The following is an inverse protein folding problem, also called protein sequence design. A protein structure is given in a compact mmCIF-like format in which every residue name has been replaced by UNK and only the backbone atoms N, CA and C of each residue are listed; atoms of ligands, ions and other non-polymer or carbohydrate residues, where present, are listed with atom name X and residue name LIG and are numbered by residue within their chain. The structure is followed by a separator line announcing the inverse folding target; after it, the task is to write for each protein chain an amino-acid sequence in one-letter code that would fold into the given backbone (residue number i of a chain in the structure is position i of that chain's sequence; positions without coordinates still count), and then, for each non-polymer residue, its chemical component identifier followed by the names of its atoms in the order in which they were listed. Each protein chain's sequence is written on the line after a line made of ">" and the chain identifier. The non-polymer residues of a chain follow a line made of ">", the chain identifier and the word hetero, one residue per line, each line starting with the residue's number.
data_IF_381008863261
#
_entry.id   IF_381008863261
#
_cell.length_a   1.000
_cell.length_b   1.000
_cell.length_c   1.000
_cell.angle_alpha   90.00
_cell.angle_beta   90.00
_cell.angle_gamma   90.00
#
_symmetry.space_group_name_H-M   'P 1'
#
loop_
_entity.id
_entity.type
_entity.pdbx_description
1 polymer ?
#
# COMPACT_ATOMS: atom_id res chain seq x y z
N UNK A 1 -10.80 -12.33 -8.89
CA UNK A 1 -11.76 -12.44 -7.98
C UNK A 1 -12.71 -11.75 -7.92
N UNK A 2 -14.11 -12.40 -7.27
CA UNK A 2 -15.25 -11.13 -7.70
C UNK A 2 -15.74 -12.24 -6.08
N UNK A 3 -16.45 -11.12 -5.01
CA UNK A 3 -17.41 -11.69 -3.43
C UNK A 3 -16.06 -12.95 -2.56
N UNK A 4 -15.33 -11.97 -2.50
CA UNK A 4 -13.93 -12.76 -1.84
C UNK A 4 -13.61 -12.20 -0.31
N UNK A 5 -14.58 -11.30 0.04
CA UNK A 5 -14.54 -10.90 1.35
C UNK A 5 -16.13 -10.29 1.82
N UNK A 6 -16.24 -10.52 3.22
CA UNK A 6 -17.32 -9.74 3.97
C UNK A 6 -17.21 -8.68 4.06
N UNK A 7 -18.05 -7.88 4.28
CA UNK A 7 -18.15 -6.08 4.33
C UNK A 7 -17.44 -5.76 5.51
N UNK A 8 -17.19 -7.05 6.69
CA UNK A 8 -16.93 -6.34 7.99
C UNK A 8 -15.00 -6.72 7.85
N UNK A 9 -14.88 -7.37 6.71
CA UNK A 9 -13.42 -7.66 6.38
C UNK A 9 -12.22 -6.66 6.02
N UNK A 10 -11.40 -6.23 6.12
CA UNK A 10 -10.51 -5.28 5.89
C UNK A 10 -9.93 -5.80 4.54
N UNK A 11 -10.13 -5.14 3.37
CA UNK A 11 -9.53 -5.45 1.94
C UNK A 11 -8.00 -4.57 1.83
N UNK A 12 -6.81 -5.60 1.82
CA UNK A 12 -5.76 -4.91 1.96
C UNK A 12 -4.91 -5.51 0.51
N UNK A 13 -3.99 -4.35 0.10
CA UNK A 13 -3.56 -4.94 -1.60
C UNK A 13 -2.24 -5.66 -1.45
N UNK A 14 -1.72 -6.22 0.14
CA UNK A 14 -1.15 -7.20 0.06
C UNK A 14 -1.42 -8.67 0.06
N UNK A 15 -2.87 -8.88 0.16
CA UNK A 15 -3.55 -9.93 0.48
C UNK A 15 -4.04 -10.23 -1.33
N UNK A 16 -4.71 -8.87 -1.97
CA UNK A 16 -4.80 -8.69 -3.30
C UNK A 16 -3.71 -9.41 -4.22
N UNK A 17 -2.31 -8.57 -3.90
CA UNK A 17 -1.23 -8.98 -4.84
C UNK A 17 -0.82 -10.34 -4.82
N UNK A 18 -0.95 -10.99 -3.62
CA UNK A 18 -0.84 -12.59 -3.38
C UNK A 18 -1.84 -13.13 -4.11
N UNK A 19 -2.82 -13.28 -3.85
CA UNK A 19 -4.31 -13.67 -4.67
C UNK A 19 -3.93 -13.45 -6.09
N UNK A 20 -3.64 -12.54 -6.49
CA UNK A 20 -4.02 -12.26 -7.72
C UNK A 20 -2.54 -12.57 -8.57
N UNK A 21 -1.37 -12.92 -7.97
CA UNK A 21 -0.82 -13.22 -9.09
C UNK A 21 -0.79 -14.27 -8.63
N UNK A 22 -1.51 -15.64 -8.17
CA UNK A 22 -1.93 -16.73 -7.78
C UNK A 22 -2.62 -17.01 -9.14
N UNK A 23 -3.53 -16.44 -8.68
CA UNK A 23 -5.01 -16.39 -10.24
C UNK A 23 -4.04 -16.24 -11.67
N UNK A 24 -3.04 -15.33 -11.72
CA UNK A 24 -2.15 -15.17 -12.70
C UNK A 24 -1.44 -16.22 -13.53
N UNK A 25 -0.70 -16.78 -12.31
CA UNK A 25 0.21 -17.99 -12.65
C UNK A 25 -1.13 -19.31 -12.72
N UNK A 26 -2.04 -19.39 -12.49
CA UNK A 26 -2.87 -20.56 -12.88
C UNK A 26 -3.47 -20.07 -14.10
N UNK A 27 -3.96 -18.99 -14.59
CA UNK A 27 -4.17 -19.04 -16.00
C UNK A 27 -3.42 -19.13 -16.75
N UNK A 28 -2.19 -18.82 -16.92
CA UNK A 28 -0.91 -18.90 -17.43
C UNK A 28 -0.60 -20.08 -17.68
N UNK A 29 -0.70 -21.02 -16.59
CA UNK A 29 0.06 -22.35 -16.55
C UNK A 29 -1.32 -23.23 -17.61
N UNK A 30 -2.24 -22.82 -17.76
CA UNK A 30 -3.37 -23.40 -18.74
C UNK A 30 -2.96 -22.64 -20.24
N UNK A 31 -2.28 -22.18 -20.54
CA UNK A 31 -1.91 -21.36 -21.88
C UNK A 31 -3.00 -20.36 -22.04
N UNK A 32 -3.61 -19.87 -21.09
CA UNK A 32 -4.60 -18.57 -21.20
C UNK A 32 -4.05 -17.14 -21.48
N UNK A 33 -4.30 -16.13 -21.68
CA UNK A 33 -3.52 -15.03 -21.55
C UNK A 33 -4.56 -14.38 -20.27
N UNK A 34 -3.95 -14.23 -19.09
CA UNK A 34 -4.45 -13.21 -17.79
C UNK A 34 -5.00 -12.20 -18.46
N UNK A 35 -5.98 -11.14 -17.78
CA UNK A 35 -6.54 -10.02 -18.10
C UNK A 35 -6.99 -9.51 -16.78
N UNK A 36 -6.05 -8.39 -16.27
CA UNK A 36 -6.00 -7.79 -14.91
C UNK A 36 -6.94 -6.44 -15.20
N UNK A 37 -8.37 -6.26 -15.24
CA UNK A 37 -9.43 -5.40 -14.92
C UNK A 37 -9.56 -4.49 -13.83
N UNK A 38 -9.53 -3.01 -13.84
CA UNK A 38 -10.48 -2.67 -12.79
C UNK A 38 -9.35 -0.93 -12.87
N UNK A 39 -9.98 -0.28 -11.62
CA UNK A 39 -9.82 1.60 -11.15
C UNK A 39 -8.60 1.37 -10.62
N UNK A 40 -8.64 0.57 -9.28
CA UNK A 40 -7.71 0.70 -7.94
C UNK A 40 -5.85 0.80 -8.35
N UNK A 41 -5.76 1.64 -8.52
CA UNK A 41 -4.32 1.49 -9.30
C UNK A 41 -3.01 1.50 -8.44
N UNK A 42 -3.43 1.36 -7.22
CA UNK A 42 -2.14 1.31 -6.00
C UNK A 42 -2.52 -0.61 -5.83
N UNK A 43 -3.42 -1.15 -6.46
CA UNK A 43 -3.74 -2.89 -6.33
C UNK A 43 -2.81 -3.09 -7.66
N UNK A 44 -3.07 -2.45 -8.72
CA UNK A 44 -2.88 -3.22 -10.19
C UNK A 44 -1.12 -2.82 -9.96
N UNK A 45 -0.94 -1.29 -9.67
CA UNK A 45 0.81 -1.12 -9.46
C UNK A 45 1.44 -2.45 -8.43
N UNK A 46 1.27 -2.53 -7.54
CA UNK A 46 1.58 -3.19 -6.31
C UNK A 46 2.09 -4.57 -7.23
N UNK A 47 0.86 -5.26 -7.51
CA UNK A 47 1.04 -6.58 -8.76
C UNK A 47 1.99 -7.11 -9.40
N UNK A 48 2.15 -5.55 -10.45
CA UNK A 48 2.96 -5.56 -11.63
C UNK A 48 4.56 -5.23 -11.06
N UNK A 49 4.54 -4.19 -10.34
CA UNK A 49 5.83 -3.64 -9.63
C UNK A 49 6.40 -4.37 -8.65
N UNK A 50 6.36 -5.47 -8.47
CA UNK A 50 6.12 -6.25 -6.98
C UNK A 50 6.60 -6.13 -5.48
N UNK A 51 5.58 -5.27 -5.12
CA UNK A 51 6.12 -4.07 -4.36
C UNK A 51 5.91 -5.02 -3.38
N UNK A 52 7.18 -4.54 -2.18
CA UNK A 52 6.81 -5.41 -0.56
C UNK A 52 6.51 -4.28 0.02
N UNK A 53 5.83 -4.73 0.85
CA UNK A 53 5.06 -3.82 1.92
C UNK A 53 5.77 -4.61 3.32
N UNK A 54 6.18 -3.91 4.10
CA UNK A 54 6.69 -3.96 5.67
C UNK A 54 5.96 -4.89 6.49
N UNK A 55 6.08 -5.73 6.98
CA UNK A 55 4.95 -6.28 7.86
C UNK A 55 4.49 -4.59 8.53
N UNK A 56 3.45 -5.74 9.27
CA UNK A 56 2.62 -4.58 10.49
C UNK A 56 2.27 -5.78 12.12
N UNK A 57 2.69 -5.13 12.33
CA UNK A 57 2.79 -5.76 14.14
C UNK A 57 1.38 -4.73 14.94
N UNK A 58 0.46 -5.49 15.03
CA UNK A 58 -1.12 -5.03 16.04
C UNK A 58 -0.74 -4.26 17.29
N UNK A 59 -0.01 -5.05 18.09
CA UNK A 59 0.70 -4.77 19.27
C UNK A 59 1.46 -3.04 18.99
N UNK A 60 2.40 -3.18 17.92
CA UNK A 60 2.83 -1.48 18.14
C UNK A 60 2.26 -0.87 17.33
N UNK A 61 1.25 -0.80 16.33
CA UNK A 61 0.37 -0.01 15.72
C UNK A 61 -0.71 0.39 17.30
N UNK A 62 -0.98 -0.63 17.97
CA UNK A 62 -1.47 -0.06 19.12
C UNK A 62 -0.85 1.04 20.05
N UNK A 63 0.11 0.31 20.24
CA UNK A 63 1.19 1.28 21.02
C UNK A 63 1.03 3.07 20.39
N UNK A 64 1.59 3.09 19.23
CA UNK A 64 1.44 4.15 18.20
C UNK A 64 0.18 5.09 18.51
N UNK A 65 -0.82 4.16 18.33
CA UNK A 65 -2.23 4.75 18.45
C UNK A 65 -2.33 5.90 19.73
N UNK A 66 -2.23 4.78 20.66
CA UNK A 66 -2.59 4.95 22.18
C UNK A 66 -1.80 5.93 22.45
N UNK A 67 -0.49 6.31 21.62
CA UNK A 67 0.46 7.84 21.76
C UNK A 67 -0.33 8.64 21.26
N UNK A 68 -0.69 8.47 19.87
CA UNK A 68 -1.20 9.43 19.08
C UNK A 68 -2.48 10.17 20.08
N UNK A 69 -3.62 9.41 20.53
CA UNK A 69 -4.63 9.75 21.46
C UNK A 69 -4.11 10.48 22.50
N UNK A 70 -3.08 10.11 23.31
CA UNK A 70 -1.94 10.75 24.57
C UNK A 70 -1.97 11.99 24.23
N UNK A 71 -0.99 12.34 23.02
CA UNK A 71 -0.15 14.10 22.81
C UNK A 71 -0.29 14.54 21.16
N UNK A 72 -1.57 13.79 20.97
CA UNK A 72 -2.02 14.48 19.42
C UNK A 72 -1.32 14.25 18.60
N UNK A 73 -1.77 14.32 17.37
CA UNK A 73 -1.07 14.14 16.03
C UNK A 73 0.31 15.22 15.58
N UNK A 74 0.11 16.59 16.02
CA UNK A 74 1.49 17.38 16.09
C UNK A 74 2.94 17.05 16.83
N UNK A 75 2.61 16.47 18.04
CA UNK A 75 3.71 16.03 18.56
C UNK A 75 4.19 14.50 18.31
N UNK A 76 3.26 13.73 17.49
CA UNK A 76 3.69 11.99 17.58
C UNK A 76 4.05 12.80 16.19
N UNK A 77 4.36 13.75 14.94
CA UNK A 77 4.43 13.56 14.12
C UNK A 77 5.73 14.79 14.26
N UNK A 78 6.42 15.57 15.22
CA UNK A 78 7.46 15.88 15.82
C UNK A 78 8.81 14.66 16.21
N UNK A 79 7.50 13.60 17.11
CA UNK A 79 8.49 12.81 16.84
C UNK A 79 9.25 11.59 15.60
N UNK A 80 8.08 11.66 14.92
CA UNK A 80 8.50 10.44 13.37
C UNK A 80 10.01 11.50 13.00
N UNK A 81 9.81 13.24 12.97
CA UNK A 81 10.54 13.94 12.14
C UNK A 81 11.92 13.75 12.87
N UNK A 82 12.06 13.11 14.26
CA UNK A 82 13.31 12.94 15.50
C UNK A 82 13.60 11.83 14.26
N UNK A 83 12.51 10.40 14.26
CA UNK A 83 13.02 9.25 13.89
C UNK A 83 13.42 9.19 12.46
N UNK A 84 12.37 9.32 11.38
CA UNK A 84 12.90 10.00 10.22
C UNK A 84 12.29 11.15 9.07
N UNK A 85 13.33 12.13 9.40
CA UNK A 85 13.31 13.27 8.73
C UNK A 85 12.47 13.57 7.47
N UNK A 86 13.16 12.70 6.80
CA UNK A 86 12.34 12.53 5.29
C UNK A 86 11.06 11.90 5.19
N UNK A 87 10.57 11.05 5.84
CA UNK A 87 9.12 10.45 6.27
C UNK A 87 8.21 12.26 6.80
N UNK A 88 8.63 12.65 7.49
CA UNK A 88 8.50 13.69 8.31
C UNK A 88 7.62 15.05 7.28
N UNK A 89 9.19 15.16 6.22
CA UNK A 89 9.07 15.75 5.35
C UNK A 89 7.49 15.54 4.19
N UNK A 90 7.70 14.46 3.86
CA UNK A 90 6.37 13.73 2.92
C UNK A 90 5.12 13.68 3.60
N UNK A 91 4.88 13.13 4.91
CA UNK A 91 3.61 12.85 5.21
C UNK A 91 3.12 14.51 5.78
N UNK A 92 2.10 14.86 5.81
CA UNK A 92 1.12 16.15 5.96
C UNK A 92 1.30 16.17 7.67
N UNK A 93 1.65 17.00 8.70
CA UNK A 93 1.50 16.91 9.99
C UNK A 93 0.28 16.55 10.34
N UNK A 94 -0.89 16.90 9.73
CA UNK A 94 -2.34 16.55 10.11
C UNK A 94 -2.52 14.89 9.60
N UNK A 95 -1.97 14.39 9.02
CA UNK A 95 -1.79 13.04 8.69
C UNK A 95 -2.15 12.07 10.04
N UNK A 96 -2.44 11.71 11.03
CA UNK A 96 -2.20 10.96 11.81
C UNK A 96 -2.08 9.32 11.38
N UNK A 97 -2.65 9.10 10.53
CA UNK A 97 -2.70 8.01 9.98
C UNK A 97 -1.48 7.09 9.19
N UNK A 98 -1.11 8.07 8.92
CA UNK A 98 0.29 7.89 7.94
C UNK A 98 1.52 7.81 9.13
N UNK A 99 1.38 8.65 9.75
CA UNK A 99 2.22 9.55 11.14
C UNK A 99 2.58 8.12 11.65
N UNK A 100 1.24 7.31 12.55
CA UNK A 100 1.29 5.99 13.23
C UNK A 100 1.90 4.79 12.34
N UNK A 101 1.52 4.60 10.81
CA UNK A 101 2.22 3.74 9.84
C UNK A 101 3.58 3.58 9.66
N UNK A 102 4.42 4.88 9.38
CA UNK A 102 6.02 5.49 9.25
C UNK A 102 6.84 5.23 10.87
N UNK A 103 6.02 5.51 11.61
CA UNK A 103 6.58 5.13 13.24
C UNK A 103 6.99 3.77 13.34
N UNK A 104 5.42 3.66 13.15
CA UNK A 104 5.94 1.48 13.14
C UNK A 104 6.24 0.77 12.27
N UNK A 105 6.55 1.10 11.00
CA UNK A 105 7.37 0.80 10.08
C UNK A 105 8.98 1.07 10.53
N UNK A 106 9.28 2.16 11.06
CA UNK A 106 10.52 2.16 11.63
C UNK A 106 11.06 1.90 13.00
N UNK A 107 10.39 1.34 13.45
CA UNK A 107 10.05 0.65 15.18
C UNK A 107 9.91 -0.87 14.30
N UNK A 108 9.60 -1.49 13.78
CA UNK A 108 9.24 -2.97 13.04
C UNK A 108 10.55 -3.02 12.30
N UNK A 109 11.85 -2.32 11.15
CA UNK A 109 12.44 -2.45 10.36
C UNK A 109 13.38 -2.16 10.69
N UNK A 110 13.79 -0.77 11.78
CA UNK A 110 14.66 0.14 12.01
C UNK A 110 15.20 0.64 10.44
N UNK A 111 14.48 0.63 9.89
CA UNK A 111 14.94 1.55 8.57
C UNK A 111 13.73 2.63 8.20
N UNK A 112 14.62 3.45 7.40
CA UNK A 112 13.02 4.80 7.03
C UNK A 112 12.24 4.47 6.43
N UNK A 113 11.24 5.10 6.96
CA UNK A 113 9.62 4.24 6.27
C UNK A 113 9.50 4.20 4.30
N UNK A 114 10.78 5.89 4.12
CA UNK A 114 10.78 6.00 2.66
C UNK A 114 11.88 4.85 1.76
N UNK A 115 12.54 3.67 2.70
CA UNK A 115 13.16 2.46 2.39
C UNK A 115 12.05 1.85 2.13
N UNK A 116 11.22 1.60 2.34
CA UNK A 116 10.25 0.65 1.93
C UNK A 116 9.20 1.47 0.69
N UNK A 117 9.57 2.60 0.19
CA UNK A 117 9.35 3.20 -1.49
C UNK A 117 9.27 2.03 -2.03
N UNK A 118 8.15 1.71 -2.54
CA UNK A 118 8.55 0.59 -3.90
C UNK A 118 8.87 1.64 -4.91
N UNK A 119 9.62 0.71 -5.88
CA UNK A 119 10.14 1.14 -7.26
C UNK A 119 9.67 1.03 -8.09
N UNK A 120 8.84 1.57 -9.27
CA UNK A 120 8.33 1.17 -10.48
C UNK A 120 9.14 0.72 -11.69
N UNK A 121 8.97 -0.01 -11.94
CA UNK A 121 10.42 -1.09 -12.55
C UNK A 121 9.64 -1.67 -14.23
N UNK A 122 10.51 -2.36 -14.77
CA UNK A 122 9.56 -3.20 -16.03
C UNK A 122 8.26 -4.14 -15.42
N UNK A 123 7.17 -3.92 -15.79
CA UNK A 123 5.78 -4.75 -15.13
C UNK A 123 6.36 -6.41 -15.07
N UNK A 124 5.97 -7.14 -14.31
CA UNK A 124 5.88 -8.26 -14.24
C UNK A 124 5.34 -9.34 -15.46
N UNK A 125 5.49 -10.15 -16.02
CA UNK A 125 4.62 -10.97 -16.97
C UNK A 125 4.98 -10.45 -17.68
N UNK A 126 5.88 -9.48 -18.44
CA UNK A 126 6.12 -8.75 -19.63
C UNK A 126 4.56 -7.83 -19.82
N UNK A 127 3.71 -7.53 -19.01
CA UNK A 127 2.57 -7.23 -18.99
C UNK A 127 2.05 -6.00 -19.56
N UNK A 128 1.57 -5.58 -21.02
CA UNK A 128 1.05 -4.75 -21.45
C UNK A 128 -0.27 -3.51 -20.74
N UNK A 129 0.01 -2.66 -21.06
CA UNK A 129 -0.82 -1.95 -19.73
C UNK A 129 -1.76 -0.96 -21.15
N UNK A 130 -3.02 -0.92 -20.39
CA UNK A 130 -3.68 -0.25 -21.65
C UNK A 130 -4.72 0.34 -21.01
N UNK A 131 -4.47 1.74 -21.16
CA UNK A 131 -5.48 2.97 -20.52
C UNK A 131 -6.57 3.42 -21.19
N UNK A 132 -7.56 2.92 -20.82
CA UNK A 132 -9.13 3.76 -21.49
C UNK A 132 -9.52 5.66 -20.53
N UNK A 133 -9.32 6.23 -21.95
CA UNK A 133 -9.17 7.82 -21.60
C UNK A 133 -10.98 8.29 -22.02
N UNK A 134 -11.39 8.65 -21.60
CA UNK A 134 -12.51 9.96 -21.71
C UNK A 134 -12.65 11.19 -21.64
N UNK A 135 -13.30 11.74 -22.15
CA UNK A 135 -13.30 13.09 -21.84
C UNK A 135 -14.02 13.66 -20.47
N UNK A 136 -13.11 14.37 -19.76
CA UNK A 136 -14.05 14.43 -17.99
C UNK A 136 -15.49 14.95 -17.89
N UNK A 137 -15.57 15.63 -19.16
CA UNK A 137 -17.27 16.12 -19.59
C UNK A 137 -18.57 15.12 -20.02
N UNK A 138 -17.93 14.24 -20.29
CA UNK A 138 -18.83 12.81 -19.94
C UNK A 138 -18.94 12.29 -19.45
N UNK A 139 -18.34 11.99 -18.21
CA UNK A 139 -18.23 11.11 -16.75
C UNK A 139 -18.92 11.93 -15.61
N UNK A 140 -18.95 13.72 -15.77
CA UNK A 140 -19.54 14.24 -15.04
C UNK A 140 -21.36 13.83 -15.04
#
# INVERSE_FOLDING_TARGET
>A
QLDVLDVTETATVARYQRAAAADIEAIAARGAVPVVVGGSMLYVQSLLDDWSFPATDPSVRARWERRLAEVGVDRLHAELARRDPAAAAAILPTDARRTVRALEVVELTGQPFAASAPRIGAPRWDTVIVGLDCQTTILD
#
